data_IF_641742705833
#
_entry.id   IF_641742705833
#
_cell.length_a   1.000
_cell.length_b   1.000
_cell.length_c   1.000
_cell.angle_alpha   90.00
_cell.angle_beta   90.00
_cell.angle_gamma   90.00
#
_symmetry.space_group_name_H-M   'P 1'
#
loop_
_entity.id
_entity.type
_entity.pdbx_description
1 polymer ?
#
# COMPACT_ATOMS: atom_id res chain seq x y z
N UNK A 1 -9.36 33.25 0.49
CA UNK A 1 -9.16 31.66 0.26
C UNK A 1 -7.72 31.91 0.42
N UNK A 2 -6.27 31.62 1.08
CA UNK A 2 -5.49 30.93 1.40
C UNK A 2 -5.28 29.80 0.44
N UNK A 3 -5.17 29.81 -0.45
CA UNK A 3 -5.29 28.55 -1.47
C UNK A 3 -3.08 27.99 -0.81
N UNK A 4 -3.53 26.69 0.27
CA UNK A 4 -2.30 26.17 0.78
C UNK A 4 -1.95 24.94 0.01
N UNK A 5 -0.48 24.86 -0.65
CA UNK A 5 0.37 24.32 -1.49
C UNK A 5 -0.17 23.07 -1.59
N UNK A 6 -0.59 22.54 -0.21
CA UNK A 6 -0.89 21.16 -0.23
C UNK A 6 -1.90 20.44 -1.04
N UNK A 7 -3.23 21.40 -0.79
CA UNK A 7 -4.37 21.28 -1.48
C UNK A 7 -4.71 21.17 -3.12
N UNK A 8 -2.87 21.87 -3.77
CA UNK A 8 -3.05 21.88 -5.32
C UNK A 8 -2.06 20.26 -5.58
N UNK A 9 -1.01 20.35 -4.89
CA UNK A 9 0.05 19.05 -4.64
C UNK A 9 -0.48 17.60 -4.45
N UNK A 10 -1.30 17.81 -3.69
CA UNK A 10 -1.89 16.29 -3.01
C UNK A 10 -2.77 15.70 -4.33
N UNK A 11 -3.90 16.50 -4.97
CA UNK A 11 -4.73 16.54 -6.12
C UNK A 11 -3.91 15.42 -7.20
N UNK A 12 -3.32 16.76 -7.53
CA UNK A 12 -1.91 16.66 -9.14
C UNK A 12 -1.44 15.03 -8.53
N UNK A 13 -1.01 15.00 -7.75
CA UNK A 13 -0.15 13.71 -7.57
C UNK A 13 -1.00 12.67 -7.79
N UNK A 14 -2.61 12.46 -6.79
CA UNK A 14 -3.57 11.27 -6.85
C UNK A 14 -3.80 11.09 -8.69
N UNK A 15 -4.16 11.74 -9.18
CA UNK A 15 -4.32 11.84 -10.62
C UNK A 15 -3.34 11.13 -11.44
N UNK A 16 -1.62 11.81 -11.07
CA UNK A 16 -0.84 11.07 -12.07
C UNK A 16 -0.79 9.85 -11.34
N UNK A 17 -0.80 9.40 -10.03
CA UNK A 17 -0.90 7.86 -9.75
C UNK A 17 -2.18 7.27 -10.29
N UNK A 18 -3.55 7.36 -10.44
CA UNK A 18 -4.10 6.73 -10.63
C UNK A 18 -4.04 6.54 -12.33
N UNK A 19 -3.38 7.69 -13.04
CA UNK A 19 -3.33 7.46 -14.89
C UNK A 19 -2.31 6.45 -14.76
N UNK A 20 -1.33 6.17 -14.09
CA UNK A 20 -0.27 5.10 -14.18
C UNK A 20 -0.63 4.05 -13.74
N UNK A 21 -1.86 3.27 -12.96
CA UNK A 21 -2.03 2.45 -12.48
C UNK A 21 -3.26 1.94 -13.85
N UNK A 22 -4.09 3.19 -14.43
CA UNK A 22 -4.77 2.36 -15.38
C UNK A 22 -4.27 2.17 -16.59
N UNK A 23 -2.88 3.14 -16.74
CA UNK A 23 -2.20 2.02 -18.02
C UNK A 23 -1.58 0.74 -17.46
N UNK A 24 -1.11 0.83 -16.30
CA UNK A 24 -0.62 -0.42 -15.96
C UNK A 24 -1.75 -1.68 -16.33
N UNK A 25 -2.83 -1.50 -15.95
CA UNK A 25 -3.70 -2.31 -16.17
C UNK A 25 -4.02 -2.65 -17.56
N UNK A 26 -4.22 -1.57 -18.36
CA UNK A 26 -4.28 -2.18 -19.58
C UNK A 26 -2.91 -2.64 -20.37
N UNK A 27 -2.14 -2.93 -20.14
CA UNK A 27 -0.68 -3.74 -20.17
C UNK A 27 -1.16 -5.40 -19.47
N UNK A 28 -2.08 -5.31 -18.98
CA UNK A 28 -2.00 -6.67 -18.11
C UNK A 28 -1.51 -7.25 -17.23
N UNK A 29 -0.11 -5.77 -16.50
CA UNK A 29 0.47 -5.92 -15.70
C UNK A 29 -0.26 -6.21 -13.81
N UNK A 30 -1.28 -5.64 -14.46
CA UNK A 30 -1.68 -5.60 -12.51
C UNK A 30 -3.50 -6.46 -12.59
N UNK A 31 -3.65 -6.99 -11.77
CA UNK A 31 -5.00 -7.24 -11.36
C UNK A 31 -5.71 -6.34 -11.08
N UNK A 32 -7.17 -6.68 -11.65
CA UNK A 32 -8.31 -5.65 -11.21
C UNK A 32 -8.41 -5.34 -9.46
N UNK A 33 -8.13 -6.40 -9.20
CA UNK A 33 -8.30 -6.18 -7.60
C UNK A 33 -6.96 -5.29 -6.86
N UNK A 34 -5.84 -5.38 -7.38
CA UNK A 34 -4.68 -4.09 -6.98
C UNK A 34 -5.21 -2.97 -7.45
N UNK A 35 -6.15 -2.55 -9.08
CA UNK A 35 -6.25 -1.82 -9.61
C UNK A 35 -7.40 -0.81 -8.41
N UNK A 36 -8.30 -1.96 -8.56
CA UNK A 36 -9.43 -0.91 -7.24
C UNK A 36 -8.69 -1.02 -6.03
N UNK A 37 -8.23 -1.54 -5.35
CA UNK A 37 -7.17 -1.45 -3.93
C UNK A 37 -6.64 0.28 -4.34
N UNK A 38 -5.54 0.31 -5.62
CA UNK A 38 -4.75 1.40 -5.43
C UNK A 38 -5.39 2.67 -5.95
N UNK A 39 -6.76 2.38 -6.48
CA UNK A 39 -7.72 3.92 -6.46
C UNK A 39 -7.96 4.20 -5.31
N UNK A 40 -8.99 3.27 -4.64
CA UNK A 40 -9.84 3.22 -3.28
C UNK A 40 -8.31 3.63 -2.22
N UNK A 41 -7.18 3.74 -2.28
CA UNK A 41 -6.26 4.30 -1.26
C UNK A 41 -6.18 5.47 -1.48
N UNK A 42 -5.82 6.12 -2.91
CA UNK A 42 -5.45 7.23 -3.67
C UNK A 42 -6.86 8.22 -3.59
N UNK A 43 -7.73 7.56 -3.42
CA UNK A 43 -8.88 8.14 -3.21
C UNK A 43 -9.35 8.69 -1.56
N UNK A 44 -8.69 7.63 -0.91
CA UNK A 44 -8.32 8.09 0.29
C UNK A 44 -7.31 9.55 0.70
N UNK A 45 -6.36 9.51 0.24
CA UNK A 45 -5.42 10.51 0.06
C UNK A 45 -5.90 11.51 -0.18
N UNK A 46 -6.67 11.46 -1.40
CA UNK A 46 -7.11 13.03 -2.20
C UNK A 46 -8.09 13.65 -1.14
N UNK A 47 -9.38 12.60 -0.32
CA UNK A 47 -10.24 12.99 0.87
C UNK A 47 -9.74 13.71 1.98
N UNK A 48 -8.31 13.40 2.62
CA UNK A 48 -7.65 13.86 3.31
C UNK A 48 -7.02 14.84 2.78
N UNK A 49 -6.48 15.49 1.65
CA UNK A 49 -6.21 16.71 1.05
C UNK A 49 -6.92 17.67 1.23
N UNK A 50 -8.56 17.27 1.24
CA UNK A 50 -10.09 18.24 0.85
C UNK A 50 -10.18 18.51 1.68
N UNK A 51 -10.52 17.73 3.01
CA UNK A 51 -10.96 17.95 4.51
C UNK A 51 -9.93 17.72 5.63
N UNK A 52 -8.48 18.08 5.46
CA UNK A 52 -8.30 18.18 6.70
C UNK A 52 -9.04 18.45 7.87
N UNK A 53 -9.38 19.16 8.21
CA UNK A 53 -9.84 19.68 9.28
C UNK A 53 -10.69 18.79 10.07
N UNK A 54 -11.17 18.16 9.50
CA UNK A 54 -12.64 17.13 9.86
C UNK A 54 -11.78 15.96 10.11
N UNK A 55 -10.94 15.44 9.46
CA UNK A 55 -10.09 13.94 9.87
C UNK A 55 -9.41 14.50 10.91
N UNK A 56 -8.69 15.37 10.86
CA UNK A 56 -7.79 15.61 12.03
C UNK A 56 -8.81 15.13 13.65
N UNK A 57 -9.93 16.00 13.40
CA UNK A 57 -10.96 16.14 14.54
C UNK A 57 -11.43 14.71 14.54
N UNK A 58 -11.45 14.18 13.43
CA UNK A 58 -11.81 12.48 13.82
C UNK A 58 -11.09 11.77 14.43
N UNK A 59 -9.76 11.99 14.36
CA UNK A 59 -8.59 11.03 14.01
C UNK A 59 -8.38 11.22 15.84
N UNK A 60 -8.30 12.81 15.87
CA UNK A 60 -7.91 12.97 17.69
C UNK A 60 -9.22 12.82 18.39
N UNK A 61 -10.21 12.53 18.19
CA UNK A 61 -11.45 12.62 19.07
C UNK A 61 -11.20 10.35 19.45
N UNK A 62 -10.59 10.00 18.46
CA UNK A 62 -10.94 8.49 18.95
C UNK A 62 -9.40 8.27 19.49
N UNK A 63 -8.02 8.77 19.28
CA UNK A 63 -7.19 8.77 20.13
C UNK A 63 -7.22 9.47 21.33
N UNK A 64 -7.67 10.77 21.63
CA UNK A 64 -7.21 11.58 22.83
C UNK A 64 -6.92 12.59 22.92
N UNK A 65 -5.99 12.68 21.43
CA UNK A 65 -4.48 13.81 21.11
C UNK A 65 -5.38 15.20 20.98
N UNK A 66 -5.11 16.09 22.09
CA UNK A 66 -5.33 17.31 21.67
C UNK A 66 -4.55 18.12 20.68
N UNK A 67 -3.69 17.54 19.88
CA UNK A 67 -3.37 18.06 18.36
C UNK A 67 -2.96 17.07 17.47
N UNK A 68 -3.95 17.11 16.51
CA UNK A 68 -4.70 16.84 15.62
C UNK A 68 -4.14 16.59 14.54
N UNK A 69 -2.62 16.54 14.61
CA UNK A 69 -1.97 16.75 13.02
C UNK A 69 -0.76 15.30 13.73
N UNK A 70 -0.34 15.16 15.59
CA UNK A 70 0.22 14.29 15.61
C UNK A 70 -0.52 13.25 15.46
N UNK A 71 -1.67 12.76 15.94
CA UNK A 71 -2.50 11.67 15.75
C UNK A 71 -2.22 10.83 14.44
N UNK A 72 -2.59 11.81 13.14
CA UNK A 72 -2.34 11.21 12.06
C UNK A 72 -1.17 10.75 11.56
N UNK A 73 -0.07 11.33 12.13
CA UNK A 73 1.04 10.86 11.88
C UNK A 73 1.20 9.69 12.57
N UNK A 74 1.19 9.67 13.88
CA UNK A 74 1.00 8.54 14.63
C UNK A 74 0.62 7.26 14.45
N UNK A 75 -0.70 7.24 14.07
CA UNK A 75 -1.57 6.38 13.25
C UNK A 75 -0.92 6.01 11.96
N UNK A 76 -0.76 6.70 10.97
CA UNK A 76 0.31 6.24 9.63
C UNK A 76 1.72 5.34 10.06
N UNK A 77 2.14 6.30 11.05
CA UNK A 77 3.13 5.34 11.61
C UNK A 77 2.63 3.85 12.16
N UNK A 78 1.76 4.01 12.91
CA UNK A 78 1.43 2.44 13.18
C UNK A 78 0.80 2.07 12.32
N UNK A 79 0.52 1.94 10.92
CA UNK A 79 -0.07 1.12 10.23
C UNK A 79 0.76 1.06 8.99
N UNK A 80 1.95 1.93 9.21
CA UNK A 80 3.28 1.89 7.98
C UNK A 80 4.24 0.22 8.51
N UNK A 81 4.11 0.63 10.18
CA UNK A 81 4.75 -0.83 10.88
C UNK A 81 4.20 -1.86 10.81
N UNK A 82 2.36 -2.48 10.89
CA UNK A 82 1.80 -3.20 10.39
C UNK A 82 1.95 -3.73 9.53
N UNK A 83 1.78 -2.91 8.21
CA UNK A 83 2.54 -3.33 6.55
C UNK A 83 3.76 -3.82 6.25
N UNK A 84 5.07 -3.10 6.64
CA UNK A 84 5.88 -3.48 6.88
C UNK A 84 6.31 -5.29 7.36
N UNK A 85 5.82 -5.25 8.71
CA UNK A 85 5.78 -6.55 9.29
C UNK A 85 4.84 -7.38 8.45
N UNK A 86 4.11 -7.47 7.83
CA UNK A 86 2.90 -7.99 7.04
C UNK A 86 3.33 -8.57 5.79
N UNK A 87 4.16 -7.49 4.88
CA UNK A 87 5.11 -7.61 3.93
C UNK A 87 6.56 -8.99 4.10
N UNK A 88 7.25 -8.80 5.70
CA UNK A 88 8.38 -9.49 5.88
C UNK A 88 7.66 -10.93 5.89
N UNK A 89 6.42 -11.06 6.71
CA UNK A 89 6.07 -12.53 6.66
C UNK A 89 5.80 -13.08 5.22
N UNK A 90 5.10 -12.18 4.33
CA UNK A 90 4.95 -12.90 3.34
C UNK A 90 5.81 -13.35 2.37
N UNK A 91 7.00 -12.46 2.68
CA UNK A 91 8.00 -12.60 2.03
C UNK A 91 8.96 -14.05 1.93
N UNK A 92 8.89 -14.21 3.94
CA UNK A 92 9.06 -14.92 4.20
C UNK A 92 8.62 -16.36 4.08
N UNK A 93 7.02 -16.87 3.77
CA UNK A 93 6.48 -17.69 3.10
C UNK A 93 6.59 -17.86 1.46
N UNK A 94 7.30 -16.60 0.87
CA UNK A 94 7.72 -16.99 -0.32
C UNK A 94 8.48 -17.65 -0.57
N UNK A 95 10.04 -17.52 0.61
CA UNK A 95 11.13 -17.59 0.49
C UNK A 95 11.12 -19.28 0.91
N UNK A 96 10.31 -19.45 1.75
CA UNK A 96 10.14 -21.10 1.86
C UNK A 96 9.78 -21.91 0.85
N UNK A 97 8.33 -21.52 -0.28
CA UNK A 97 8.10 -21.66 -1.24
C UNK A 97 8.61 -21.97 -1.98
N UNK A 98 10.03 -21.14 -2.59
CA UNK A 98 10.97 -21.01 -3.32
C UNK A 98 12.02 -22.19 -2.86
N UNK A 99 12.64 -22.55 -1.77
CA UNK A 99 13.10 -23.46 -1.32
C UNK A 99 12.63 -24.67 -1.40
N UNK A 100 11.51 -25.12 -1.28
CA UNK A 100 10.82 -26.72 -1.02
C UNK A 100 10.92 -26.64 -2.70
N UNK A 101 10.10 -25.95 -3.71
CA UNK A 101 10.10 -26.06 -4.91
C UNK A 101 11.73 -26.39 -5.51
N UNK A 102 12.80 -25.67 -5.23
CA UNK A 102 13.83 -26.04 -5.53
C UNK A 102 14.92 -27.33 -4.85
N UNK A 103 14.35 -27.68 -4.07
CA UNK A 103 14.48 -29.31 -3.39
C UNK A 103 13.62 -30.62 -4.29
N UNK A 104 12.26 -30.11 -4.57
CA UNK A 104 11.88 -31.07 -5.32
C UNK A 104 11.95 -31.10 -6.58
N UNK A 105 12.41 -30.15 -7.33
CA UNK A 105 13.34 -29.95 -8.59
C UNK A 105 14.80 -30.73 -8.52
N UNK A 106 15.31 -30.86 -7.70
CA UNK A 106 16.21 -31.11 -7.38
C UNK A 106 16.73 -32.53 -7.18
N UNK A 107 15.20 -33.75 -6.98
CA UNK A 107 15.03 -34.56 -6.29
C UNK A 107 14.38 -35.34 -7.82
N UNK A 108 14.04 -34.64 -8.29
CA UNK A 108 13.26 -34.96 -9.77
C UNK A 108 14.52 -35.13 -10.32
N UNK A 109 15.79 -34.41 -11.01
CA UNK A 109 16.36 -34.25 -11.51
C UNK A 109 17.40 -35.70 -11.44
N UNK A 110 17.69 -36.05 -9.88
CA UNK A 110 18.45 -36.92 -10.04
C UNK A 110 17.55 -38.36 -9.81
N UNK A 111 16.15 -38.40 -9.83
CA UNK A 111 15.67 -39.28 -10.40
C UNK A 111 15.71 -40.23 -11.84
N UNK A 112 15.84 -39.09 -12.91
CA UNK A 112 15.99 -39.21 -13.75
C UNK A 112 17.08 -39.66 -14.34
N UNK A 113 18.32 -39.31 -13.67
CA UNK A 113 19.60 -39.48 -14.20
C UNK A 113 19.96 -40.68 -13.61
N UNK A 114 19.29 -41.63 -12.40
CA UNK A 114 19.55 -42.87 -11.76
C UNK A 114 18.88 -43.97 -12.86
N UNK A 115 17.79 -43.46 -13.99
CA UNK A 115 16.94 -44.61 -14.93
C UNK A 115 18.17 -44.99 -16.36
#
# INVERSE_FOLDING_TARGET
MELRVFQIIVPLLTLLFMAVIVVRYGKGRVSLGEMILTIGFWLGVAAIAIWPDRISKFVGRLFGIKDNVNAIIFLSIGVLLYLIFRLYNEMRLNRRQVTELARKIALLEAEKEGE
#
